data_IF_706140551418
#
_entry.id   IF_706140551418
#
_cell.length_a   1.000
_cell.length_b   1.000
_cell.length_c   1.000
_cell.angle_alpha   90.00
_cell.angle_beta   90.00
_cell.angle_gamma   90.00
#
_symmetry.space_group_name_H-M   'P 1'
#
loop_
_entity.id
_entity.type
_entity.pdbx_description
1 polymer ?
#
# COMPACT_ATOMS: atom_id res chain seq x y z
N UNK A 1 11.73 25.47 -1.11
CA UNK A 1 11.45 24.08 -0.69
C UNK A 1 12.76 23.83 -0.25
N UNK A 2 12.46 22.74 0.73
CA UNK A 2 13.66 22.28 1.53
C UNK A 2 13.37 20.47 1.65
N UNK A 3 14.06 19.72 1.60
CA UNK A 3 14.55 17.92 1.59
C UNK A 3 14.41 17.80 3.03
N UNK A 4 13.29 17.52 3.64
CA UNK A 4 13.68 16.94 5.40
C UNK A 4 14.21 18.11 5.87
N UNK A 5 13.60 19.31 6.41
CA UNK A 5 14.47 20.26 7.02
C UNK A 5 14.22 19.55 8.76
N UNK A 6 14.99 19.92 9.80
CA UNK A 6 15.05 19.38 10.55
C UNK A 6 14.18 20.27 11.40
N UNK A 7 13.88 22.10 11.17
CA UNK A 7 12.86 22.25 11.41
C UNK A 7 11.75 23.30 10.64
N UNK A 8 11.23 22.62 10.40
CA UNK A 8 10.02 22.53 9.10
C UNK A 8 9.56 23.94 9.49
N UNK A 9 9.50 24.55 8.04
CA UNK A 9 9.23 26.41 8.17
C UNK A 9 7.31 26.13 8.47
N UNK A 10 6.69 25.49 7.65
CA UNK A 10 5.30 25.40 7.82
C UNK A 10 4.78 23.78 7.92
N UNK A 11 3.77 23.81 7.95
CA UNK A 11 3.42 22.19 8.52
C UNK A 11 2.60 21.41 6.52
N UNK A 12 2.86 22.04 5.73
CA UNK A 12 2.61 21.58 4.73
C UNK A 12 3.94 20.76 4.18
N UNK A 13 3.70 19.37 3.93
CA UNK A 13 4.72 18.13 3.02
C UNK A 13 4.43 18.13 1.37
N UNK A 14 5.60 18.05 0.68
CA UNK A 14 5.44 17.65 -0.09
C UNK A 14 4.84 16.23 -0.78
N UNK A 15 4.18 15.52 -1.21
CA UNK A 15 3.53 14.45 -1.15
C UNK A 15 3.96 13.81 -2.65
N UNK A 16 5.41 14.03 -3.38
CA UNK A 16 5.80 12.99 -4.37
C UNK A 16 5.02 12.76 -5.87
N UNK A 17 3.86 14.16 -6.05
CA UNK A 17 3.32 14.08 -6.96
C UNK A 17 3.71 15.62 -7.76
N UNK A 18 4.62 15.26 -8.92
CA UNK A 18 5.24 16.40 -9.99
C UNK A 18 4.48 16.56 -11.29
N UNK A 19 4.79 17.65 -11.57
CA UNK A 19 4.10 17.78 -13.41
C UNK A 19 5.51 18.68 -13.68
N UNK A 20 6.40 18.19 -14.72
CA UNK A 20 7.59 19.32 -15.16
C UNK A 20 7.42 19.39 -16.60
N UNK A 21 7.61 21.00 -16.82
CA UNK A 21 7.99 21.10 -18.36
C UNK A 21 9.53 20.78 -17.98
N UNK A 22 10.34 20.42 -19.69
CA UNK A 22 11.32 19.92 -19.93
C UNK A 22 12.64 20.74 -19.15
N UNK A 23 12.49 21.80 -18.78
CA UNK A 23 13.14 22.84 -18.20
C UNK A 23 13.68 22.09 -17.00
N UNK A 24 12.94 21.12 -16.73
CA UNK A 24 13.28 20.82 -15.04
C UNK A 24 15.11 19.79 -15.36
N UNK A 25 15.24 19.16 -16.45
CA UNK A 25 16.36 18.29 -16.76
C UNK A 25 17.79 19.55 -16.51
N UNK A 26 17.50 20.70 -17.30
CA UNK A 26 18.51 21.96 -16.74
C UNK A 26 18.56 21.69 -15.12
N UNK A 27 17.31 22.01 -14.93
CA UNK A 27 17.60 22.71 -12.89
C UNK A 27 18.47 20.86 -12.42
N UNK A 28 17.44 19.98 -12.62
CA UNK A 28 18.67 19.03 -12.10
C UNK A 28 20.33 18.83 -12.66
N UNK A 29 20.68 19.29 -13.95
CA UNK A 29 22.30 19.42 -13.89
C UNK A 29 22.81 20.42 -13.47
N UNK A 30 22.29 21.18 -12.81
CA UNK A 30 22.60 22.72 -12.05
C UNK A 30 22.78 22.11 -10.60
N UNK A 31 22.18 21.70 -9.90
CA UNK A 31 22.03 20.95 -8.47
C UNK A 31 23.64 20.06 -8.69
N UNK A 32 23.81 19.90 -7.07
CA UNK A 32 24.93 19.16 -6.50
C UNK A 32 24.33 18.43 -5.07
N UNK A 33 24.90 17.06 -5.12
CA UNK A 33 24.42 16.08 -4.24
C UNK A 33 23.93 16.47 -2.63
N UNK A 34 23.10 16.63 -2.27
CA UNK A 34 22.75 16.87 -0.50
C UNK A 34 23.64 16.74 0.17
N UNK A 35 23.82 16.98 1.76
CA UNK A 35 24.55 16.39 2.63
C UNK A 35 24.04 14.68 3.45
N UNK A 36 22.99 14.46 2.28
CA UNK A 36 22.41 13.16 2.07
C UNK A 36 23.33 12.32 1.10
N UNK A 37 23.80 13.33 0.21
CA UNK A 37 24.53 11.78 -0.49
C UNK A 37 24.04 12.00 -2.15
N UNK A 38 22.88 12.51 -1.77
CA UNK A 38 21.51 12.11 -2.93
C UNK A 38 21.07 13.66 -3.57
N UNK A 39 20.52 13.39 -4.93
CA UNK A 39 20.20 14.34 -6.08
C UNK A 39 18.63 14.82 -5.46
N UNK A 40 18.26 16.03 -5.24
CA UNK A 40 17.01 15.94 -4.36
C UNK A 40 16.12 16.60 -5.26
N UNK A 41 14.77 16.48 -5.79
CA UNK A 41 14.40 17.02 -6.86
C UNK A 41 13.84 18.15 -5.74
N UNK A 42 13.91 18.29 -4.92
CA UNK A 42 13.06 19.67 -4.13
C UNK A 42 14.57 20.90 -4.23
N UNK A 43 15.72 20.54 -4.60
CA UNK A 43 16.49 21.13 -4.78
C UNK A 43 16.22 21.76 -6.15
N UNK A 44 15.91 21.13 -6.90
CA UNK A 44 15.98 21.52 -8.54
C UNK A 44 14.82 21.95 -8.52
N UNK A 45 13.77 21.63 -7.65
CA UNK A 45 12.26 22.42 -7.98
C UNK A 45 12.21 24.23 -6.87
N UNK A 46 13.74 24.29 -6.41
CA UNK A 46 14.28 25.44 -4.91
C UNK A 46 15.03 26.06 -6.57
N UNK A 47 15.73 25.58 -7.69
CA UNK A 47 17.10 26.51 -8.01
C UNK A 47 15.87 26.99 -9.41
N UNK A 48 14.33 26.55 -9.51
CA UNK A 48 13.89 26.65 -10.71
C UNK A 48 13.00 28.24 -9.88
N UNK A 49 12.79 28.04 -8.89
CA UNK A 49 11.66 29.38 -8.31
C UNK A 49 12.88 30.42 -8.11
N UNK A 50 13.91 30.20 -7.89
CA UNK A 50 15.19 31.29 -7.79
C UNK A 50 15.50 31.79 -9.33
N UNK A 51 15.52 30.68 -9.93
CA UNK A 51 15.20 31.67 -11.33
C UNK A 51 14.29 32.36 -11.76
N UNK A 52 12.88 32.52 -11.18
CA UNK A 52 11.92 33.50 -11.30
C UNK A 52 10.98 32.44 -11.87
N UNK A 53 10.98 30.78 -12.21
CA UNK A 53 10.47 29.85 -13.19
C UNK A 53 9.20 29.98 -12.82
N UNK A 54 7.93 29.89 -13.06
CA UNK A 54 6.58 29.68 -12.43
C UNK A 54 6.54 28.24 -12.08
N UNK A 55 6.36 28.32 -10.40
CA UNK A 55 6.56 26.90 -9.94
C UNK A 55 4.70 27.23 -9.04
N UNK A 56 4.12 26.14 -9.06
CA UNK A 56 2.81 26.10 -8.44
C UNK A 56 2.67 24.70 -7.76
N UNK A 57 1.93 25.18 -6.51
CA UNK A 57 1.30 23.95 -5.83
C UNK A 57 -0.09 23.77 -5.28
N UNK A 58 -0.59 22.31 -5.64
CA UNK A 58 -1.51 21.92 -5.00
C UNK A 58 -1.81 21.77 -3.60
N UNK A 59 -2.81 21.75 -3.42
CA UNK A 59 -3.07 20.84 -1.92
C UNK A 59 -3.78 19.69 -2.67
N UNK A 60 -3.22 18.45 -1.79
CA UNK A 60 -4.08 16.98 -1.89
C UNK A 60 -5.06 16.75 -0.67
N UNK A 61 -5.91 16.99 -0.66
CA UNK A 61 -7.10 16.45 0.11
C UNK A 61 -7.54 14.93 0.20
N UNK A 62 -7.64 14.56 1.43
CA UNK A 62 -8.28 13.28 1.81
C UNK A 62 -6.85 12.23 1.87
N UNK A 63 -7.08 10.84 1.77
CA UNK A 63 -6.30 9.75 2.34
C UNK A 63 -4.81 10.25 1.51
N UNK A 64 -3.60 10.30 2.26
CA UNK A 64 -2.60 10.15 1.84
C UNK A 64 -1.57 9.84 2.80
N UNK A 65 -0.59 8.40 2.54
CA UNK A 65 0.24 7.53 3.03
C UNK A 65 1.43 7.57 2.90
N UNK A 66 2.63 7.40 2.90
CA UNK A 66 3.87 7.74 2.77
C UNK A 66 4.49 5.81 2.75
N UNK A 67 4.09 5.53 1.37
CA UNK A 67 4.48 3.96 1.58
C UNK A 67 5.75 3.64 1.85
N UNK A 68 6.99 4.42 2.25
CA UNK A 68 8.25 3.99 2.27
C UNK A 68 8.51 3.16 3.73
N UNK A 69 7.98 2.30 4.35
CA UNK A 69 7.82 1.60 5.45
C UNK A 69 6.75 0.79 5.50
N UNK A 70 7.05 -0.74 6.08
CA UNK A 70 6.10 -1.70 5.98
C UNK A 70 4.75 -1.26 6.59
N UNK A 71 5.23 -0.29 7.47
CA UNK A 71 4.01 0.13 8.50
C UNK A 71 2.87 0.78 7.83
N UNK A 72 3.41 2.12 7.05
CA UNK A 72 2.69 2.63 6.11
C UNK A 72 1.64 1.49 4.94
N UNK A 73 2.52 0.36 4.66
CA UNK A 73 1.93 -0.35 3.84
C UNK A 73 0.55 -1.04 4.26
N UNK A 74 0.25 -1.29 5.70
CA UNK A 74 -0.56 -1.74 6.64
C UNK A 74 -1.85 -0.56 6.69
N UNK A 75 -1.37 0.82 6.90
CA UNK A 75 -2.25 1.59 7.03
C UNK A 75 -2.57 1.82 5.55
N UNK A 76 -2.05 2.35 4.44
CA UNK A 76 -2.99 1.87 3.49
C UNK A 76 -4.00 0.68 2.78
N UNK A 77 -3.14 -0.33 3.08
CA UNK A 77 -3.98 -1.70 2.80
C UNK A 77 -6.00 -1.44 3.51
N UNK A 78 -5.48 -1.43 4.93
CA UNK A 78 -6.53 -1.43 5.52
C UNK A 78 -7.48 -0.07 4.81
N UNK A 79 -7.11 0.86 4.21
CA UNK A 79 -8.01 1.91 3.96
C UNK A 79 -8.27 1.35 2.55
N UNK A 80 -7.65 1.04 1.96
CA UNK A 80 -8.18 0.44 0.55
C UNK A 80 -9.35 -0.52 0.95
N UNK A 81 -9.17 -1.70 1.81
CA UNK A 81 -9.73 -2.88 2.21
C UNK A 81 -11.37 -2.40 2.67
N UNK A 82 -11.33 -0.97 3.28
CA UNK A 82 -12.59 -0.88 3.79
C UNK A 82 -13.43 -0.15 2.99
N UNK A 83 -12.72 0.10 1.88
CA UNK A 83 -13.51 0.84 0.86
C UNK A 83 -13.69 -0.03 -0.24
N UNK A 84 -12.54 -0.62 -0.68
CA UNK A 84 -13.17 -1.64 -1.95
C UNK A 84 -13.57 -3.09 -1.59
N UNK A 85 -13.67 -3.53 -0.84
CA UNK A 85 -14.16 -5.03 -0.31
C UNK A 85 -15.35 -4.36 0.08
N UNK A 86 -16.76 -4.71 -0.38
CA UNK A 86 -17.77 -4.87 0.08
C UNK A 86 -18.86 -5.46 -0.09
N UNK A 87 -18.50 -6.65 -1.06
CA UNK A 87 -19.32 -7.99 -1.39
C UNK A 87 -19.36 -8.80 0.29
N UNK A 88 -20.18 -9.37 0.42
CA UNK A 88 -20.62 -10.30 1.59
C UNK A 88 -20.91 -11.75 0.19
N UNK A 89 -20.81 -11.68 -0.90
CA UNK A 89 -21.37 -12.96 -1.64
C UNK A 89 -20.30 -13.63 -2.15
N UNK A 90 -19.71 -14.37 -1.16
CA UNK A 90 -18.52 -15.31 -1.39
C UNK A 90 -19.01 -16.48 -1.61
N UNK A 91 -18.89 -17.30 -2.54
CA UNK A 91 -19.71 -18.57 -2.53
C UNK A 91 -18.71 -19.37 -1.85
N UNK A 92 -18.74 -19.83 -0.58
CA UNK A 92 -18.31 -20.63 0.30
C UNK A 92 -19.06 -21.94 0.36
N UNK A 93 -17.93 -23.43 0.47
CA UNK A 93 -18.42 -24.51 0.77
C UNK A 93 -18.38 -25.21 2.06
N UNK A 94 -18.40 -26.04 2.03
CA UNK A 94 -18.41 -26.97 2.97
C UNK A 94 -17.49 -26.77 4.20
N UNK A 95 -17.82 -26.31 5.45
CA UNK A 95 -17.36 -26.05 6.65
C UNK A 95 -16.44 -24.56 6.58
N UNK A 96 -17.02 -23.87 5.70
CA UNK A 96 -16.26 -22.35 5.61
C UNK A 96 -17.22 -21.28 6.15
N UNK A 97 -17.09 -20.28 6.91
CA UNK A 97 -17.96 -19.40 8.03
C UNK A 97 -17.17 -17.64 6.84
N UNK A 98 -18.04 -16.86 6.82
CA UNK A 98 -18.05 -15.46 6.43
C UNK A 98 -18.27 -14.32 7.93
N UNK A 99 -17.69 -13.69 8.05
CA UNK A 99 -17.84 -12.49 8.82
C UNK A 99 -17.27 -11.04 8.31
N UNK A 100 -18.30 -10.21 7.96
CA UNK A 100 -18.15 -8.89 6.90
C UNK A 100 -17.96 -8.84 6.00
N UNK A 101 -17.10 -8.06 5.08
CA UNK A 101 -17.33 -8.30 3.19
C UNK A 101 -16.03 -9.22 3.07
N UNK A 102 -15.78 -9.93 2.09
CA UNK A 102 -14.86 -10.03 1.40
C UNK A 102 -14.63 -10.38 0.37
N UNK A 103 -13.57 -10.13 -0.53
CA UNK A 103 -13.40 -10.58 -2.01
C UNK A 103 -12.54 -11.55 -2.16
N UNK A 104 -13.13 -12.83 -3.25
CA UNK A 104 -12.01 -13.76 -3.56
C UNK A 104 -12.65 -13.75 -5.24
N UNK A 105 -11.02 -13.85 -5.87
CA UNK A 105 -10.56 -14.03 -6.78
C UNK A 105 -11.12 -15.71 -7.61
N UNK A 106 -11.25 -15.51 -9.15
CA UNK A 106 -11.41 -16.83 -9.40
C UNK A 106 -10.65 -17.74 -9.51
N UNK A 107 -11.17 -18.95 -9.33
CA UNK A 107 -10.10 -20.31 -9.76
C UNK A 107 -9.54 -20.60 -8.20
N UNK A 108 -10.08 -19.39 -6.92
CA UNK A 108 -9.36 -19.69 -5.82
C UNK A 108 -10.44 -20.75 -5.13
N UNK A 109 -9.85 -21.73 -4.20
CA UNK A 109 -10.74 -22.73 -3.23
C UNK A 109 -9.99 -22.80 -1.94
N UNK A 110 -11.52 -22.27 -1.06
CA UNK A 110 -11.60 -22.19 0.44
C UNK A 110 -12.35 -23.11 1.08
N UNK A 111 -11.70 -23.83 2.16
CA UNK A 111 -11.95 -25.20 2.90
C UNK A 111 -11.86 -24.83 4.24
N UNK A 112 -12.98 -25.29 5.03
CA UNK A 112 -12.72 -25.68 6.37
C UNK A 112 -12.04 -24.50 6.85
N UNK A 113 -12.81 -23.14 6.17
CA UNK A 113 -11.91 -22.01 7.09
C UNK A 113 -12.62 -21.06 7.11
N UNK A 114 -12.57 -20.08 7.78
CA UNK A 114 -13.03 -18.16 8.68
C UNK A 114 -12.50 -17.65 8.03
N UNK A 115 -13.74 -16.39 7.06
CA UNK A 115 -13.13 -15.64 6.60
C UNK A 115 -13.78 -14.58 7.36
N UNK A 116 -13.02 -13.20 7.73
CA UNK A 116 -13.23 -12.35 8.75
C UNK A 116 -12.58 -10.84 7.85
N UNK A 117 -13.97 -10.44 7.25
CA UNK A 117 -13.85 -9.27 6.94
C UNK A 117 -13.22 -8.10 7.27
N UNK A 118 -12.87 -6.58 7.22
CA UNK A 118 -12.59 -6.62 5.29
C UNK A 118 -11.51 -7.78 5.06
N UNK A 119 -11.25 -8.31 4.01
CA UNK A 119 -10.37 -8.87 3.70
C UNK A 119 -10.60 -9.32 1.71
N UNK A 120 -9.44 -9.67 1.32
CA UNK A 120 -9.09 -9.99 0.17
C UNK A 120 -7.84 -10.81 -0.03
N UNK A 121 -8.56 -12.22 -1.53
CA UNK A 121 -8.00 -13.06 -1.50
C UNK A 121 -7.86 -13.11 -3.56
N UNK A 122 -6.68 -13.52 -3.82
CA UNK A 122 -6.36 -13.29 -5.23
C UNK A 122 -6.96 -14.54 -6.14
N UNK A 123 -6.81 -14.35 -7.03
CA UNK A 123 -7.40 -15.60 -7.90
C UNK A 123 -6.26 -16.87 -8.00
N UNK A 124 -6.74 -18.13 -8.05
CA UNK A 124 -6.06 -19.49 -8.32
C UNK A 124 -5.30 -19.92 -6.97
N UNK A 125 -5.98 -19.25 -5.76
CA UNK A 125 -5.61 -19.60 -4.27
C UNK A 125 -5.88 -20.73 -3.76
N UNK A 126 -5.08 -21.42 -2.88
CA UNK A 126 -5.80 -22.31 -2.13
C UNK A 126 -5.69 -22.12 -0.63
N UNK A 127 -7.01 -22.42 0.19
CA UNK A 127 -6.76 -21.92 1.99
C UNK A 127 -7.56 -22.84 2.15
N UNK A 128 -7.20 -23.49 3.10
CA UNK A 128 -7.62 -25.04 3.91
C UNK A 128 -7.13 -24.64 5.34
N UNK A 129 -8.04 -24.90 5.96
CA UNK A 129 -8.07 -25.34 7.50
C UNK A 129 -7.54 -23.60 8.40
N UNK A 130 -8.12 -22.27 7.61
CA UNK A 130 -7.12 -21.04 7.94
C UNK A 130 -8.61 -20.01 8.49
N UNK A 131 -7.92 -19.09 9.38
CA UNK A 131 -8.52 -17.86 9.85
C UNK A 131 -8.00 -16.90 8.78
N UNK A 132 -8.72 -16.18 8.12
CA UNK A 132 -8.19 -15.33 6.98
C UNK A 132 -9.01 -13.63 7.38
N UNK A 133 -8.43 -12.69 7.66
CA UNK A 133 -8.47 -11.55 8.14
C UNK A 133 -8.83 -11.61 9.84
N UNK A 134 -9.60 -9.89 10.54
CA UNK A 134 -9.65 -8.80 9.43
C UNK A 134 -8.36 -7.96 8.20
N UNK A 135 -8.60 -7.68 7.54
CA UNK A 135 -8.07 -6.84 7.00
C UNK A 135 -6.35 -7.29 6.31
N UNK A 136 -6.53 -8.97 5.42
CA UNK A 136 -5.80 -9.34 5.06
C UNK A 136 -6.34 -9.15 3.70
N UNK A 137 -4.60 -9.03 2.90
CA UNK A 137 -4.68 -8.95 1.65
C UNK A 137 -3.66 -10.12 1.32
N UNK A 138 -4.40 -11.26 0.33
CA UNK A 138 -3.64 -12.24 0.03
C UNK A 138 -3.15 -12.27 -1.58
N UNK A 139 -2.24 -11.87 -2.24
CA UNK A 139 -2.08 -12.26 -3.72
C UNK A 139 -2.65 -13.60 -4.44
N UNK A 140 -2.46 -13.89 -5.65
CA UNK A 140 -2.90 -14.65 -6.73
C UNK A 140 -1.98 -15.34 -6.38
N UNK A 141 -2.90 -16.91 -6.58
CA UNK A 141 -1.22 -18.33 -6.13
C UNK A 141 -0.49 -18.82 -5.04
N UNK A 142 -1.48 -18.21 -4.19
CA UNK A 142 -0.67 -18.64 -2.85
C UNK A 142 -1.80 -19.75 -1.99
N UNK A 143 -0.90 -20.90 -1.49
CA UNK A 143 -1.22 -22.04 -1.08
C UNK A 143 -1.13 -21.93 0.56
N UNK A 144 -2.62 -21.34 1.61
CA UNK A 144 -2.24 -21.35 3.10
C UNK A 144 -2.84 -22.33 3.65
N UNK A 145 -2.27 -23.20 4.53
CA UNK A 145 -2.76 -24.24 5.06
C UNK A 145 -2.81 -24.06 6.57
N UNK A 146 -3.10 -24.58 7.73
CA UNK A 146 -3.24 -24.79 8.92
C UNK A 146 -2.94 -22.93 9.58
N UNK A 147 -3.61 -22.39 9.08
CA UNK A 147 -2.48 -20.79 9.66
C UNK A 147 -3.83 -19.58 9.54
N UNK A 148 -3.69 -18.69 10.38
CA UNK A 148 -3.99 -17.66 10.93
C UNK A 148 -3.40 -16.35 10.50
N UNK A 149 -4.21 -15.28 9.22
CA UNK A 149 -3.27 -14.44 8.40
C UNK A 149 -4.48 -12.94 8.77
N UNK A 150 -3.93 -12.16 9.54
CA UNK A 150 -4.41 -11.12 10.18
C UNK A 150 -3.94 -9.71 9.72
N UNK A 151 -4.51 -8.37 9.56
CA UNK A 151 -3.70 -7.95 8.93
C UNK A 151 -2.60 -7.36 8.32
N UNK A 152 -2.52 -8.14 7.10
CA UNK A 152 -1.26 -8.62 7.20
C UNK A 152 -1.08 -8.82 4.90
N UNK A 153 0.02 -8.33 4.46
CA UNK A 153 -0.21 -8.01 2.68
C UNK A 153 0.84 -9.78 2.80
N UNK A 154 0.35 -10.99 1.79
CA UNK A 154 0.54 -11.48 1.74
C UNK A 154 1.01 -11.16 -0.11
N UNK A 155 2.03 -11.58 -0.69
CA UNK A 155 2.31 -11.60 -1.68
C UNK A 155 1.99 -12.66 -2.66
N UNK A 156 2.10 -12.81 -4.31
CA UNK A 156 1.64 -13.26 -5.14
C UNK A 156 2.31 -14.84 -4.71
N UNK A 157 2.16 -16.23 -4.89
CA UNK A 157 2.31 -16.94 -4.95
C UNK A 157 3.32 -17.71 -3.86
N UNK A 158 2.90 -17.37 -2.36
CA UNK A 158 2.97 -17.38 -1.45
C UNK A 158 2.64 -19.05 -0.87
N UNK A 159 3.62 -19.50 0.04
CA UNK A 159 3.40 -20.84 0.68
C UNK A 159 3.58 -20.70 2.10
N UNK A 160 2.17 -20.93 2.95
CA UNK A 160 2.04 -20.74 3.96
C UNK A 160 1.55 -21.58 5.15
N UNK A 161 1.97 -22.45 6.19
CA UNK A 161 1.66 -23.64 6.63
C UNK A 161 1.80 -23.54 8.62
N UNK A 162 1.24 -23.22 8.91
CA UNK A 162 0.87 -23.80 10.51
C UNK A 162 1.48 -22.44 10.82
N UNK A 163 1.06 -21.57 10.76
CA UNK A 163 1.87 -20.32 11.48
C UNK A 163 0.73 -18.76 11.50
N UNK A 164 0.91 -18.38 12.78
CA UNK A 164 0.14 -16.94 12.71
C UNK A 164 0.69 -15.52 12.52
N UNK A 165 0.55 -15.23 11.49
CA UNK A 165 0.41 -13.71 10.89
C UNK A 165 -0.44 -12.47 11.28
N UNK A 166 0.46 -11.86 11.85
CA UNK A 166 -0.58 -10.77 11.98
C UNK A 166 0.58 -8.94 11.89
N UNK A 167 0.22 -8.39 11.41
CA UNK A 167 0.82 -6.97 10.87
C UNK A 167 2.34 -7.39 10.29
N UNK A 168 1.46 -8.07 9.32
CA UNK A 168 3.08 -8.51 8.30
C UNK A 168 2.61 -8.25 6.98
#
# INVERSE_FOLDING_TARGET
>A
VEEKPAQPPSNLAIVGVYAFQPIIFDAIDSIKPSPRGELEITDAIQHLIEQDRVVKAGLVAGFWEDAGEPAALLVANRFYLDRTVTDTRVPLRNGCTLSGPASVGPGTRITNSRLEGPCLIGSNCRVDNCVIGPYAAIGDGCDIKDSRVEDSIIQQKCQITGVALQHS
#
